data_IF_604847423058
#
_entry.id   IF_604847423058
#
_cell.length_a   1.000
_cell.length_b   1.000
_cell.length_c   1.000
_cell.angle_alpha   90.00
_cell.angle_beta   90.00
_cell.angle_gamma   90.00
#
_symmetry.space_group_name_H-M   'P 1'
#
loop_
_entity.id
_entity.type
_entity.pdbx_description
1 polymer ?
#
# COMPACT_ATOMS: atom_id res chain seq x y z
N UNK A 1 8.66 -5.15 -12.17
CA UNK A 1 8.67 -5.15 -11.12
C UNK A 1 8.15 -5.23 -10.73
N UNK A 2 7.70 -5.47 -10.21
CA UNK A 2 8.11 -5.77 -9.30
C UNK A 2 6.60 -6.02 -8.20
N UNK A 3 6.91 -7.44 -8.29
CA UNK A 3 5.93 -8.43 -7.19
C UNK A 3 6.15 -7.64 -6.31
N UNK A 4 4.88 -7.54 -4.96
CA UNK A 4 5.17 -7.55 -3.73
C UNK A 4 4.94 -9.27 -2.94
N UNK A 5 6.41 -9.48 -2.76
CA UNK A 5 6.88 -10.53 -2.12
C UNK A 5 6.91 -10.45 -0.75
N UNK A 6 6.26 -10.28 -0.59
CA UNK A 6 5.70 -10.18 1.15
C UNK A 6 5.33 -11.38 1.75
N UNK A 7 5.54 -12.57 2.82
CA UNK A 7 4.86 -13.18 3.40
C UNK A 7 3.30 -13.30 3.54
N UNK A 8 2.54 -13.90 3.98
CA UNK A 8 1.02 -13.73 4.42
C UNK A 8 1.09 -12.86 5.94
N UNK A 9 0.52 -11.73 6.26
CA UNK A 9 0.02 -11.11 7.42
C UNK A 9 -0.31 -9.70 7.09
N UNK A 10 0.37 -8.68 8.07
CA UNK A 10 0.09 -7.21 8.56
C UNK A 10 0.46 -6.77 8.75
N UNK A 11 0.99 -5.08 7.59
CA UNK A 11 2.32 -4.57 7.88
C UNK A 11 1.64 -3.44 7.85
N UNK A 12 2.16 -2.43 9.15
CA UNK A 12 1.80 -1.10 9.59
C UNK A 12 2.55 -0.39 8.46
N UNK A 13 1.95 0.42 7.89
CA UNK A 13 2.76 1.81 6.76
C UNK A 13 2.19 2.77 6.70
N UNK A 14 2.90 3.83 5.62
CA UNK A 14 2.41 5.09 5.11
C UNK A 14 2.61 5.19 3.98
N UNK A 15 1.20 5.85 3.48
CA UNK A 15 1.46 6.00 2.10
C UNK A 15 1.75 7.25 1.57
N UNK A 16 3.40 6.65 1.17
CA UNK A 16 3.95 8.31 0.74
C UNK A 16 4.01 8.75 -0.41
N UNK A 17 3.32 7.95 -1.54
CA UNK A 17 2.92 8.61 -2.72
C UNK A 17 1.26 7.58 -3.40
N UNK A 18 0.63 8.55 -4.16
CA UNK A 18 -0.65 7.72 -4.61
C UNK A 18 -0.88 8.14 -5.95
N UNK A 19 -0.72 7.59 -6.96
CA UNK A 19 -1.20 7.87 -8.65
C UNK A 19 -2.15 7.26 -9.06
N UNK A 20 -2.95 7.71 -9.48
CA UNK A 20 -4.48 7.21 -10.10
C UNK A 20 -4.10 6.43 -11.61
N UNK A 21 -4.10 5.15 -11.45
CA UNK A 21 -3.58 4.56 -12.72
C UNK A 21 -5.31 4.44 -14.06
N UNK A 22 -5.92 4.08 -13.28
CA UNK A 22 -7.58 4.56 -14.17
C UNK A 22 -8.69 5.12 -13.20
N UNK A 23 -9.97 5.00 -13.55
CA UNK A 23 -11.03 5.53 -12.82
C UNK A 23 -11.33 4.19 -11.58
N UNK A 24 -10.79 3.24 -11.37
CA UNK A 24 -10.97 2.42 -10.33
C UNK A 24 -10.03 1.87 -9.58
N UNK A 25 -8.62 2.17 -10.25
CA UNK A 25 -7.61 2.04 -9.56
C UNK A 25 -6.39 2.78 -8.89
N UNK A 26 -5.73 2.83 -7.65
CA UNK A 26 -4.70 3.44 -7.45
C UNK A 26 -3.43 2.98 -7.09
N UNK A 27 -2.02 2.96 -7.54
CA UNK A 27 -0.74 3.08 -7.12
C UNK A 27 -0.31 3.57 -6.10
N UNK A 28 -0.27 2.89 -5.02
CA UNK A 28 0.23 3.07 -3.74
C UNK A 28 1.90 3.14 -3.66
N UNK A 29 2.46 3.82 -3.27
CA UNK A 29 3.90 4.01 -2.47
C UNK A 29 3.36 3.51 -1.47
N UNK A 30 3.79 2.62 -0.65
CA UNK A 30 4.22 2.30 0.85
C UNK A 30 5.21 2.11 1.44
N UNK A 31 5.50 3.11 2.57
CA UNK A 31 7.06 2.71 3.44
C UNK A 31 6.44 2.36 4.61
N UNK A 32 6.90 1.09 4.96
CA UNK A 32 6.86 0.13 6.51
C UNK A 32 7.38 0.91 7.52
N UNK A 33 6.63 1.07 8.80
CA UNK A 33 6.79 1.56 9.90
C UNK A 33 7.25 0.86 10.79
N UNK A 34 7.24 -0.45 11.23
CA UNK A 34 7.27 -1.58 11.55
C UNK A 34 7.87 -2.90 11.04
N UNK A 35 8.79 -3.44 12.04
CA UNK A 35 9.15 -4.77 12.03
C UNK A 35 10.34 -4.64 10.61
N UNK A 36 10.74 -6.34 10.52
CA UNK A 36 11.60 -6.48 9.75
C UNK A 36 11.94 -5.32 8.00
N UNK A 37 10.80 -4.87 7.91
CA UNK A 37 11.12 -4.12 6.36
C UNK A 37 10.79 -2.52 6.61
N UNK A 38 11.03 -2.11 7.99
CA UNK A 38 11.26 -0.90 8.62
C UNK A 38 11.49 -0.19 7.62
N UNK A 39 11.19 1.38 6.78
CA UNK A 39 11.92 1.49 5.95
C UNK A 39 12.31 1.56 4.06
N UNK A 40 11.21 0.12 4.47
CA UNK A 40 11.43 -0.05 2.58
C UNK A 40 10.09 0.31 2.15
N UNK A 41 10.30 0.34 0.46
CA UNK A 41 8.83 1.58 0.12
C UNK A 41 8.42 0.49 -1.13
N UNK A 42 7.37 0.09 -1.01
CA UNK A 42 7.16 -0.89 -2.16
C UNK A 42 5.73 -0.03 -3.01
N UNK A 43 6.11 -0.75 -4.40
CA UNK A 43 4.32 0.10 -4.85
C UNK A 43 2.74 -0.91 -4.90
N UNK A 44 1.89 -0.81 -4.38
CA UNK A 44 0.98 -1.53 -4.11
C UNK A 44 -0.34 -1.01 -5.22
N UNK A 45 -0.62 -1.95 -6.13
CA UNK A 45 -2.18 -1.33 -7.28
C UNK A 45 -3.38 -1.74 -6.50
N UNK A 46 -4.28 -0.95 -6.13
CA UNK A 46 -5.31 -1.25 -5.51
C UNK A 46 -6.53 -0.38 -6.06
N UNK A 47 -7.77 -1.28 -5.78
CA UNK A 47 -8.72 -0.91 -6.30
C UNK A 47 -9.53 0.24 -5.29
N UNK A 48 -9.82 1.53 -5.69
CA UNK A 48 -10.24 2.91 -5.08
C UNK A 48 -10.36 4.29 -6.24
N UNK A 49 -11.67 4.44 -5.50
CA UNK A 49 -12.11 5.42 -6.48
C UNK A 49 -11.90 7.02 -5.29
N UNK A 50 -11.08 6.90 -4.46
CA UNK A 50 -10.87 7.91 -3.51
C UNK A 50 -9.86 8.88 -4.36
N UNK A 51 -10.16 10.15 -4.11
CA UNK A 51 -9.04 11.56 -4.18
C UNK A 51 -7.48 10.64 -3.97
N UNK A 52 -6.79 10.58 -4.70
CA UNK A 52 -5.32 10.00 -4.33
C UNK A 52 -4.69 11.19 -3.50
N UNK A 53 -4.25 12.73 -4.06
CA UNK A 53 -3.76 13.37 -2.90
C UNK A 53 -4.41 13.64 -1.63
N UNK A 54 -5.49 12.76 -1.36
CA UNK A 54 -5.96 12.92 -0.18
C UNK A 54 -5.45 12.06 0.87
N UNK A 55 -4.72 10.72 0.55
CA UNK A 55 -4.40 9.43 1.01
C UNK A 55 -3.09 9.66 1.13
N UNK A 56 -2.14 11.01 0.37
CA UNK A 56 -0.73 10.91 0.83
C UNK A 56 -0.71 11.42 2.10
N UNK A 57 0.31 10.61 2.68
CA UNK A 57 1.00 11.09 4.07
C UNK A 57 -0.41 10.12 5.43
N UNK A 58 -1.41 9.32 4.84
CA UNK A 58 -1.91 8.55 5.95
C UNK A 58 -1.54 7.23 6.68
N UNK A 59 -1.77 7.31 7.93
CA UNK A 59 -1.34 5.71 7.96
C UNK A 59 -2.04 4.83 7.45
N UNK A 60 -1.59 3.76 6.97
CA UNK A 60 -2.51 2.40 6.70
C UNK A 60 -1.92 0.87 7.16
N UNK A 61 -2.67 -0.10 7.19
CA UNK A 61 -2.13 -1.36 7.04
C UNK A 61 -2.22 -2.23 5.83
N UNK A 62 -1.00 -2.75 5.38
CA UNK A 62 -1.01 -3.83 4.06
C UNK A 62 -1.40 -5.08 4.82
N UNK A 63 -2.73 -5.35 4.21
CA UNK A 63 -2.87 -6.79 4.40
C UNK A 63 -2.61 -7.75 3.46
N UNK A 64 -1.79 -8.87 3.56
CA UNK A 64 -1.32 -9.86 2.57
C UNK A 64 -1.67 -11.25 2.68
N UNK A 65 -2.64 -11.55 1.96
CA UNK A 65 -3.66 -12.77 1.86
C UNK A 65 -3.25 -13.66 0.72
N UNK A 66 -3.01 -14.68 0.76
CA UNK A 66 -2.70 -15.54 -0.59
C UNK A 66 -1.75 -14.87 -1.58
N UNK A 67 -0.68 -14.07 -1.25
CA UNK A 67 -0.20 -13.27 -1.98
C UNK A 67 -0.46 -12.31 -2.80
N UNK A 68 -2.14 -11.92 -2.39
CA UNK A 68 -2.80 -10.42 -2.75
C UNK A 68 -2.82 -9.63 -1.50
N UNK A 69 -2.21 -8.56 -1.63
CA UNK A 69 -2.11 -7.14 -1.05
C UNK A 69 -3.57 -6.40 -0.63
N UNK A 70 -4.35 -6.01 0.41
CA UNK A 70 -5.37 -5.35 0.42
C UNK A 70 -4.66 -4.34 1.85
N UNK A 71 -5.20 -2.82 0.94
CA UNK A 71 -4.91 -1.73 2.19
C UNK A 71 -5.97 -1.41 2.77
N UNK A 72 -5.58 -1.21 4.21
CA UNK A 72 -6.80 -0.58 5.16
C UNK A 72 -6.27 0.68 5.40
N UNK A 73 -7.45 1.15 5.53
CA UNK A 73 -7.04 3.06 6.10
C UNK A 73 -7.59 2.80 7.42
N UNK A 74 -6.94 3.64 8.06
CA UNK A 74 -7.14 3.79 9.76
C UNK A 74 -8.57 4.59 10.01
#
# INVERSE_FOLDING_TARGET
MDEVALPDGRYDAFIVWADARDDDHIAFELTFTMGAQKGDVITVLARSSADPLALVGLPCTLEVLGGEPRIHFS
#
